data_IF_836804443074
#
_entry.id   IF_836804443074
#
_cell.length_a   1.000
_cell.length_b   1.000
_cell.length_c   1.000
_cell.angle_alpha   90.00
_cell.angle_beta   90.00
_cell.angle_gamma   90.00
#
_symmetry.space_group_name_H-M   'P 1'
#
loop_
_entity.id
_entity.type
_entity.pdbx_description
1 polymer ?
#
# COMPACT_ATOMS: atom_id res chain seq x y z
N UNK A 1 11.86 18.40 11.82
CA UNK A 1 11.37 19.31 10.75
C UNK A 1 10.40 18.51 10.45
N UNK A 2 8.57 18.51 11.00
CA UNK A 2 7.64 17.60 10.16
C UNK A 2 7.27 17.87 8.84
N UNK A 3 7.94 17.69 8.32
CA UNK A 3 7.09 18.07 6.47
C UNK A 3 5.57 17.71 6.84
N UNK A 4 5.09 18.60 6.98
CA UNK A 4 3.35 18.72 6.25
C UNK A 4 3.63 18.51 4.71
N UNK A 5 2.49 17.37 4.93
CA UNK A 5 2.55 16.68 3.62
C UNK A 5 1.12 17.05 2.65
N UNK A 6 1.04 17.82 2.25
CA UNK A 6 -0.26 18.15 1.43
C UNK A 6 -1.40 17.36 1.55
N UNK A 7 -2.34 16.88 1.96
CA UNK A 7 -3.50 16.06 1.17
C UNK A 7 -3.97 16.25 -0.19
N UNK A 8 -3.31 16.15 -0.82
CA UNK A 8 -4.18 15.37 -2.24
C UNK A 8 -4.41 14.21 -2.28
N UNK A 9 -5.92 14.28 -2.08
CA UNK A 9 -6.95 13.31 -1.77
C UNK A 9 -6.30 12.23 -2.35
N UNK A 10 -7.01 11.31 -1.12
CA UNK A 10 -6.87 10.00 -1.58
C UNK A 10 -7.01 9.21 -3.16
N UNK A 11 -6.22 8.63 -3.46
CA UNK A 11 -6.51 8.00 -4.83
C UNK A 11 -7.29 7.68 -5.62
N UNK A 12 -8.29 7.12 -5.38
CA UNK A 12 -10.06 6.87 -5.32
C UNK A 12 -10.49 7.90 -4.29
N UNK A 13 -11.61 8.67 -4.71
CA UNK A 13 -12.59 9.22 -3.67
C UNK A 13 -13.25 8.31 -3.13
N UNK A 14 -13.22 8.06 -2.08
CA UNK A 14 -14.43 7.62 -0.79
C UNK A 14 -13.64 6.56 0.36
N UNK A 15 -12.37 6.05 -0.22
CA UNK A 15 -11.55 5.97 0.24
C UNK A 15 -11.19 6.59 1.80
N UNK A 16 -10.36 5.92 2.54
CA UNK A 16 -10.14 6.20 3.85
C UNK A 16 -8.29 6.39 4.18
N UNK A 17 -8.20 5.32 3.56
CA UNK A 17 -6.60 4.43 3.88
C UNK A 17 -5.98 4.86 2.64
N UNK A 18 -6.15 4.08 1.27
CA UNK A 18 -5.98 3.86 0.20
C UNK A 18 -5.38 5.55 -0.87
N UNK A 19 -4.24 5.41 -0.34
CA UNK A 19 -3.71 7.21 -1.02
C UNK A 19 -2.74 7.73 -0.65
N UNK A 20 -2.01 8.40 -1.14
CA UNK A 20 -0.41 9.26 -0.31
C UNK A 20 -2.02 10.30 0.15
N UNK A 21 -0.75 10.64 2.05
CA UNK A 21 -2.02 11.21 2.76
C UNK A 21 -3.16 10.87 2.99
N UNK A 22 -3.40 9.77 3.06
CA UNK A 22 -4.65 9.03 3.31
C UNK A 22 -4.15 7.85 4.81
N UNK A 23 -4.63 7.74 5.45
CA UNK A 23 -4.04 6.70 6.70
C UNK A 23 -4.86 6.96 7.66
N UNK A 24 -5.95 7.03 7.62
CA UNK A 24 -7.79 7.34 8.35
C UNK A 24 -7.91 8.99 9.09
N UNK A 25 -8.48 9.12 10.11
CA UNK A 25 -9.06 8.05 11.08
C UNK A 25 -10.45 7.47 10.54
N UNK A 26 -10.95 6.43 11.23
CA UNK A 26 -11.96 5.37 11.28
C UNK A 26 -11.78 4.15 10.80
N UNK A 27 -12.42 3.69 10.86
CA UNK A 27 -12.97 2.28 10.07
C UNK A 27 -12.93 2.28 8.44
N UNK A 28 -12.09 0.98 8.11
CA UNK A 28 -11.67 0.58 6.49
C UNK A 28 -13.29 0.64 5.59
N UNK A 29 -13.92 1.71 4.61
CA UNK A 29 -15.16 1.75 3.99
C UNK A 29 -15.54 0.46 3.27
N UNK A 30 -14.11 -0.17 2.98
CA UNK A 30 -14.54 -1.96 2.42
C UNK A 30 -13.40 -2.74 2.20
N UNK A 31 -13.62 -3.67 1.88
CA UNK A 31 -12.40 -4.67 1.78
C UNK A 31 -10.91 -4.26 1.31
N UNK A 32 -10.83 -3.59 0.60
CA UNK A 32 -9.67 -2.91 -0.30
C UNK A 32 -8.74 -2.04 0.54
N UNK A 33 -10.01 -1.19 1.41
CA UNK A 33 -9.48 -0.20 2.06
C UNK A 33 -8.91 -0.70 3.49
N UNK A 34 -9.93 -1.71 3.54
CA UNK A 34 -8.91 -2.48 4.70
C UNK A 34 -7.52 -3.27 4.52
N UNK A 35 -7.16 -3.59 3.56
CA UNK A 35 -5.86 -3.90 2.81
C UNK A 35 -4.74 -2.70 2.84
N UNK A 36 -5.18 -1.53 2.16
CA UNK A 36 -4.52 -0.14 3.00
C UNK A 36 -4.39 0.28 4.18
N UNK A 37 -5.31 -0.05 5.04
CA UNK A 37 -5.20 0.06 6.20
C UNK A 37 -3.62 -0.33 6.77
N UNK A 38 -4.33 -1.75 6.56
CA UNK A 38 -2.65 -3.11 7.08
C UNK A 38 -1.73 -2.70 6.53
N UNK A 39 -1.65 -2.11 5.17
CA UNK A 39 -0.30 -1.26 4.22
C UNK A 39 0.48 -0.22 6.06
N UNK A 40 -0.31 0.75 5.19
CA UNK A 40 -0.29 2.10 6.27
C UNK A 40 0.00 1.70 7.94
N UNK A 41 -0.42 0.78 8.19
CA UNK A 41 0.12 -0.06 9.95
C UNK A 41 1.00 -0.42 9.60
N UNK A 42 1.23 -1.50 8.75
CA UNK A 42 2.58 -1.97 8.42
C UNK A 42 4.05 -0.94 8.51
N UNK A 43 3.70 0.02 7.49
CA UNK A 43 4.89 0.52 7.02
C UNK A 43 5.15 1.73 8.36
N UNK A 44 3.91 2.03 9.28
CA UNK A 44 4.59 2.94 10.59
C UNK A 44 4.98 2.54 11.57
N UNK A 45 5.37 0.90 11.35
CA UNK A 45 5.79 0.19 12.70
C UNK A 45 7.36 0.11 12.05
N UNK A 46 7.69 0.30 10.94
CA UNK A 46 9.01 -0.03 10.31
C UNK A 46 10.06 1.14 10.60
N UNK A 47 10.40 1.74 11.03
CA UNK A 47 11.35 3.22 11.69
C UNK A 47 12.67 2.10 12.07
N UNK A 48 13.38 1.87 11.31
CA UNK A 48 14.42 1.18 11.31
C UNK A 48 15.22 2.37 10.18
N UNK A 49 15.99 2.81 10.19
CA UNK A 49 16.94 3.99 9.51
C UNK A 49 18.29 3.62 8.73
N UNK A 50 18.36 1.87 8.53
CA UNK A 50 19.40 1.41 7.49
C UNK A 50 19.35 1.32 6.63
N UNK A 51 20.42 1.21 5.45
CA UNK A 51 20.75 0.96 4.25
C UNK A 51 19.96 -0.16 3.75
N UNK A 52 19.07 0.25 2.55
CA UNK A 52 18.29 -1.08 2.14
C UNK A 52 17.02 -1.81 3.04
N UNK A 53 15.38 -0.86 3.71
CA UNK A 53 14.78 -1.31 4.47
C UNK A 53 14.16 -2.70 3.22
N UNK A 54 14.53 -3.87 3.95
CA UNK A 54 13.54 -4.89 3.81
C UNK A 54 12.56 -4.93 4.05
N UNK A 55 12.13 -3.66 5.35
CA UNK A 55 10.87 -3.97 5.86
C UNK A 55 8.97 -3.19 4.69
N UNK A 56 9.37 -2.34 4.16
CA UNK A 56 8.42 -1.61 2.39
C UNK A 56 8.32 -2.88 1.73
N UNK A 57 9.03 -3.58 1.31
CA UNK A 57 9.46 -4.61 0.94
C UNK A 57 8.23 -5.82 1.26
N UNK A 58 8.27 -6.33 2.51
CA UNK A 58 7.43 -7.22 3.18
C UNK A 58 6.38 -6.73 3.29
N UNK A 59 6.38 -4.96 3.85
CA UNK A 59 4.74 -4.56 3.64
C UNK A 59 4.09 -4.92 2.36
N UNK A 60 4.84 -4.01 1.40
CA UNK A 60 4.37 -4.21 -0.38
C UNK A 60 3.83 -5.24 -0.56
N UNK A 61 4.74 -6.64 -0.43
CA UNK A 61 4.36 -8.15 -0.85
C UNK A 61 2.68 -8.52 0.12
N UNK A 62 2.62 -8.36 1.54
CA UNK A 62 1.76 -8.49 2.36
C UNK A 62 0.27 -7.59 1.43
N UNK A 63 0.79 -6.61 1.17
CA UNK A 63 -0.01 -5.80 0.59
C UNK A 63 -0.94 -5.79 -0.98
N UNK A 64 -0.13 -6.84 -1.66
CA UNK A 64 0.17 -7.25 -2.88
C UNK A 64 -1.31 -8.75 -2.51
N UNK A 65 -0.76 -9.23 -1.60
CA UNK A 65 -1.35 -10.79 -1.10
C UNK A 65 -2.94 -10.20 -0.32
N UNK A 66 -3.11 -9.04 0.14
CA UNK A 66 -3.87 -8.70 0.77
C UNK A 66 -5.41 -8.58 -0.53
N UNK A 67 -5.06 -8.07 -1.70
CA UNK A 67 -5.59 -7.73 -2.68
C UNK A 67 -5.91 -8.26 -3.42
N UNK A 68 -5.09 -9.73 -3.97
CA UNK A 68 -5.41 -10.72 -4.75
C UNK A 68 -6.71 -11.54 -4.81
N UNK A 69 -7.36 -11.68 -4.08
CA UNK A 69 -8.69 -12.24 -3.81
C UNK A 69 -9.47 -11.40 -4.04
N UNK A 70 -9.43 -9.98 -4.08
CA UNK A 70 -10.15 -8.95 -4.03
C UNK A 70 -10.56 -8.03 -5.52
N UNK A 71 -9.67 -8.54 -6.26
CA UNK A 71 -9.64 -8.46 -7.58
C UNK A 71 -10.59 -8.65 -8.62
N UNK A 72 -12.45 -8.86 -8.01
CA UNK A 72 -12.89 -9.27 -8.34
C UNK A 72 -13.74 -8.23 -10.05
N UNK A 73 -13.68 -8.20 -10.96
CA UNK A 73 -14.13 -7.75 -12.15
C UNK A 73 -15.28 -6.92 -12.35
N UNK A 74 -15.90 -7.34 -11.32
CA UNK A 74 -17.66 -6.76 -11.09
C UNK A 74 -17.99 -5.90 -10.53
N UNK A 75 -17.06 -5.79 -9.82
CA UNK A 75 -17.15 -4.81 -8.82
C UNK A 75 -16.08 -3.19 -9.19
N UNK A 76 -16.85 -2.22 -8.71
CA UNK A 76 -15.72 -0.50 -8.56
C UNK A 76 -14.28 -0.98 -7.88
N UNK A 77 -14.60 -1.77 -6.65
CA UNK A 77 -13.73 -1.85 -5.75
C UNK A 77 -12.72 -2.99 -6.36
N UNK A 78 -12.95 -3.67 -6.92
CA UNK A 78 -12.09 -4.77 -7.49
C UNK A 78 -11.35 -4.48 -8.59
N UNK A 79 -12.01 -3.11 -9.60
CA UNK A 79 -11.06 -2.71 -10.49
C UNK A 79 -10.09 -1.48 -9.94
N UNK A 80 -10.43 -1.18 -8.78
CA UNK A 80 -8.92 -0.08 -7.97
C UNK A 80 -8.24 -1.37 -7.23
N UNK A 81 -8.72 -2.53 -6.67
CA UNK A 81 -7.78 -3.63 -6.50
C UNK A 81 -6.56 -4.33 -7.53
N UNK A 82 -7.09 -4.29 -8.91
CA UNK A 82 -6.49 -4.49 -9.76
C UNK A 82 -5.16 -3.77 -10.43
N UNK A 83 -5.75 -2.46 -10.35
CA UNK A 83 -4.82 -1.11 -10.39
C UNK A 83 -3.76 -0.95 -9.52
N UNK A 84 -4.65 -1.08 -7.87
CA UNK A 84 -3.11 -0.98 -7.24
C UNK A 84 -2.38 -2.24 -7.11
N UNK A 85 -2.62 -3.16 -7.14
CA UNK A 85 -1.95 -4.46 -7.50
C UNK A 85 -0.54 -4.55 -8.78
N UNK A 86 -1.25 -3.68 -9.56
CA UNK A 86 -0.18 -4.08 -10.97
C UNK A 86 0.86 -2.68 -10.58
N UNK A 87 0.37 -1.81 -9.83
CA UNK A 87 1.51 -0.54 -9.62
C UNK A 87 2.27 -0.73 -8.08
N UNK A 88 1.83 -1.64 -7.65
CA UNK A 88 2.90 -2.68 -6.62
C UNK A 88 3.49 -3.18 -6.97
N UNK A 89 3.18 -4.66 -8.19
CA UNK A 89 3.74 -4.96 -8.89
C UNK A 89 5.44 -4.61 -9.63
N UNK A 90 4.76 -3.14 -10.11
CA UNK A 90 5.76 -3.00 -10.61
C UNK A 90 6.79 -2.09 -9.58
N UNK A 91 6.58 -1.42 -8.65
CA UNK A 91 7.17 -0.59 -7.43
C UNK A 91 8.19 -1.97 -6.70
N UNK A 92 7.53 -3.05 -6.69
CA UNK A 92 8.16 -4.08 -5.76
C UNK A 92 9.52 -4.79 -7.17
N UNK A 93 8.97 -4.81 -8.28
CA UNK A 93 10.23 -4.99 -9.27
C UNK A 93 11.37 -4.02 -9.14
N UNK A 94 11.36 -3.17 -8.91
CA UNK A 94 12.42 -1.82 -8.85
C UNK A 94 13.25 -2.12 -8.01
N UNK A 95 12.14 -1.63 -6.83
CA UNK A 95 12.58 -1.38 -5.05
C UNK A 95 13.22 -2.93 -4.72
N UNK A 96 12.30 -3.46 -4.74
CA UNK A 96 12.78 -4.84 -3.76
C UNK A 96 13.49 -5.86 -4.45
N UNK A 97 13.37 -5.74 -5.72
CA UNK A 97 14.25 -7.25 -6.45
C UNK A 97 15.70 -6.95 -6.14
N UNK A 98 16.51 -5.67 -6.14
CA UNK A 98 17.66 -5.37 -5.63
C UNK A 98 17.86 -5.60 -4.43
N UNK A 99 16.84 -5.75 -3.27
CA UNK A 99 17.20 -6.88 -2.47
C UNK A 99 17.67 -8.27 -2.53
N UNK A 100 17.15 -9.31 -3.60
CA UNK A 100 17.33 -10.54 -3.56
C UNK A 100 18.55 -10.57 -4.59
N UNK A 101 19.59 -9.72 -5.04
CA UNK A 101 20.66 -9.44 -5.63
C UNK A 101 21.81 -9.58 -4.54
N UNK A 102 21.79 -9.80 -3.45
CA UNK A 102 22.85 -9.82 -1.98
C UNK A 102 22.02 -10.99 -1.08
N UNK A 103 22.12 -12.37 -1.84
CA UNK A 103 21.89 -13.70 -1.11
C UNK A 103 22.75 -14.57 -1.66
#
# INVERSE_FOLDING_TARGET
MAGKRNHLGCLFPGYKWCGPGCSGPGSPINDVDACCMRHDRCLNRGIHPCICDVHPCICDEQFMNCLRPKMTRRSQDGRHARLMYRAMQLKTTFQCQKLGRYR
#
